data_IF_662086851575
#
_entry.id   IF_662086851575
#
_cell.length_a   1.000
_cell.length_b   1.000
_cell.length_c   1.000
_cell.angle_alpha   90.00
_cell.angle_beta   90.00
_cell.angle_gamma   90.00
#
_symmetry.space_group_name_H-M   'P 1'
#
loop_
_entity.id
_entity.type
_entity.pdbx_description
1 polymer ?
#
# COMPACT_ATOMS: atom_id res chain seq x y z
N UNK A 1 -12.29 -17.88 -15.51
CA UNK A 1 -11.31 -16.99 -15.01
C UNK A 1 -10.46 -16.04 -15.62
N UNK A 2 -10.35 -14.97 -15.90
CA UNK A 2 -9.95 -14.56 -16.37
C UNK A 2 -8.16 -13.70 -15.54
N UNK A 3 -7.43 -14.43 -15.59
CA UNK A 3 -5.94 -14.48 -14.76
C UNK A 3 -5.58 -12.56 -15.12
N UNK A 4 -5.94 -12.24 -14.51
CA UNK A 4 -5.26 -10.30 -15.13
C UNK A 4 -3.88 -10.40 -15.78
N UNK A 5 -4.08 -10.62 -17.06
CA UNK A 5 -2.77 -11.11 -17.60
C UNK A 5 -1.98 -10.46 -18.21
N UNK A 6 -0.69 -10.15 -16.99
CA UNK A 6 0.81 -9.85 -17.29
C UNK A 6 1.04 -9.00 -16.55
N UNK A 7 0.10 -7.63 -15.90
CA UNK A 7 -0.14 -6.51 -15.46
C UNK A 7 1.17 -6.76 -13.99
N UNK A 8 0.47 -7.58 -13.61
CA UNK A 8 1.16 -7.93 -11.85
C UNK A 8 2.79 -8.73 -11.91
N UNK A 9 3.26 -9.35 -13.05
CA UNK A 9 4.60 -9.59 -12.93
C UNK A 9 5.47 -8.51 -13.62
N UNK A 10 5.29 -8.08 -14.45
CA UNK A 10 6.00 -6.62 -14.91
C UNK A 10 5.79 -5.46 -13.66
N UNK A 11 4.61 -5.35 -12.60
CA UNK A 11 4.96 -4.84 -11.91
C UNK A 11 6.18 -5.21 -10.58
N UNK A 12 5.84 -6.45 -10.37
CA UNK A 12 6.50 -6.98 -8.93
C UNK A 12 8.28 -7.23 -9.83
N UNK A 13 8.71 -7.57 -11.25
CA UNK A 13 9.95 -7.58 -11.76
C UNK A 13 10.82 -6.36 -10.78
N UNK A 14 10.46 -4.97 -11.02
CA UNK A 14 11.06 -3.91 -10.50
C UNK A 14 11.72 -3.87 -9.54
N UNK A 15 10.17 -4.61 -8.37
CA UNK A 15 10.91 -4.10 -7.10
C UNK A 15 11.40 -5.30 -6.57
N UNK A 16 10.92 -6.80 -6.85
CA UNK A 16 12.50 -8.05 -6.46
C UNK A 16 13.33 -7.28 -7.29
N UNK A 17 13.94 -6.65 -7.87
CA UNK A 17 15.51 -6.21 -8.40
C UNK A 17 15.84 -5.27 -7.65
N UNK A 18 15.29 -5.06 -6.86
CA UNK A 18 15.72 -3.51 -5.99
C UNK A 18 15.14 -1.85 -7.15
N UNK A 19 14.89 -2.32 -7.92
CA UNK A 19 15.09 -1.13 -8.97
C UNK A 19 14.14 0.30 -8.44
N UNK A 20 12.88 -0.54 -7.58
CA UNK A 20 11.55 0.48 -7.21
C UNK A 20 11.16 0.30 -5.70
N UNK A 21 11.94 0.99 -4.88
CA UNK A 21 11.32 0.78 -3.32
C UNK A 21 10.05 1.44 -3.02
N UNK A 22 9.07 -0.03 -2.93
CA UNK A 22 7.10 0.78 -2.98
C UNK A 22 7.32 0.62 -1.14
N UNK A 23 7.88 0.60 -0.33
CA UNK A 23 7.59 0.30 0.75
C UNK A 23 7.60 2.21 1.16
N UNK A 24 8.73 2.89 0.45
CA UNK A 24 9.14 4.25 0.64
C UNK A 24 7.49 5.03 0.63
N UNK A 25 6.64 4.53 -0.34
CA UNK A 25 5.19 4.87 -0.56
C UNK A 25 4.40 5.11 0.71
N UNK A 26 4.85 3.96 1.82
CA UNK A 26 3.91 3.81 3.42
C UNK A 26 4.16 4.97 3.98
N UNK A 27 3.39 6.20 4.30
CA UNK A 27 3.58 6.90 5.15
C UNK A 27 3.07 6.54 6.88
N UNK A 28 2.05 5.78 6.75
CA UNK A 28 1.56 5.32 7.96
C UNK A 28 1.04 3.87 7.92
N UNK A 29 1.24 3.52 8.96
CA UNK A 29 1.19 1.85 9.51
C UNK A 29 0.23 1.52 10.58
N UNK A 30 -0.80 0.94 10.78
CA UNK A 30 -1.61 0.75 11.72
C UNK A 30 -2.49 -0.94 11.61
N UNK A 31 -2.50 -1.36 13.00
CA UNK A 31 -2.89 -2.80 13.22
C UNK A 31 -4.14 -3.29 12.53
N UNK A 32 -4.64 -4.48 12.16
CA UNK A 32 -5.93 -4.90 11.53
C UNK A 32 -6.85 -4.25 12.50
N UNK A 33 -7.02 -4.21 13.97
CA UNK A 33 -7.66 -3.45 15.29
C UNK A 33 -8.58 -2.43 14.57
N UNK A 34 -7.65 -1.64 14.27
CA UNK A 34 -7.90 0.12 14.28
C UNK A 34 -8.25 0.21 12.65
N UNK A 35 -8.63 -0.84 11.67
CA UNK A 35 -9.03 -0.45 10.57
C UNK A 35 -10.24 0.31 10.45
N UNK A 36 -10.88 0.61 10.99
CA UNK A 36 -11.98 0.71 11.38
C UNK A 36 -12.08 2.25 11.56
N UNK A 37 -11.20 2.81 12.61
CA UNK A 37 -10.96 3.86 13.53
C UNK A 37 -10.47 4.58 12.30
N UNK A 38 -9.17 4.16 11.67
CA UNK A 38 -8.32 5.29 10.61
C UNK A 38 -8.65 5.23 9.13
N UNK A 39 -9.69 4.72 9.13
CA UNK A 39 -10.28 4.86 7.76
C UNK A 39 -10.41 6.05 7.05
N UNK A 40 -11.80 6.98 7.96
CA UNK A 40 -11.86 8.20 8.17
C UNK A 40 -10.41 9.69 7.81
N UNK A 41 -9.28 9.19 9.03
CA UNK A 41 -9.08 10.19 8.97
C UNK A 41 -7.58 9.99 8.33
N UNK A 42 -7.69 8.91 7.31
CA UNK A 42 -6.43 8.50 6.09
C UNK A 42 -7.49 9.18 5.05
N UNK A 43 -8.76 8.94 5.01
CA UNK A 43 -9.47 9.61 3.63
C UNK A 43 -9.59 10.71 3.66
N UNK A 44 -9.39 11.61 5.20
CA UNK A 44 -9.04 13.26 4.93
C UNK A 44 -7.79 13.43 4.31
N UNK A 45 -6.63 13.20 3.81
CA UNK A 45 -5.39 13.20 3.68
C UNK A 45 -4.68 14.33 4.48
N UNK A 46 -5.33 14.45 5.57
CA UNK A 46 -4.38 15.16 6.98
C UNK A 46 -3.51 14.51 6.92
N UNK A 47 -2.35 15.50 7.75
CA UNK A 47 -0.61 14.82 8.56
C UNK A 47 0.55 14.15 7.62
N UNK A 48 0.11 14.55 5.89
CA UNK A 48 0.81 13.98 5.18
C UNK A 48 0.61 12.93 4.79
N UNK A 49 -0.61 11.91 4.87
CA UNK A 49 -0.66 11.21 4.44
C UNK A 49 -0.76 10.62 3.35
N UNK A 50 0.21 9.47 2.56
CA UNK A 50 0.20 9.35 1.07
C UNK A 50 0.02 7.84 0.42
N UNK A 51 0.13 7.36 1.67
CA UNK A 51 -0.23 5.55 1.69
C UNK A 51 -0.40 5.58 2.96
N UNK A 52 -1.63 4.52 3.55
CA UNK A 52 -1.84 3.79 4.94
C UNK A 52 -1.66 2.33 4.18
N UNK A 53 -1.43 1.45 5.08
CA UNK A 53 -1.41 0.25 4.89
C UNK A 53 -1.49 -0.08 6.61
N UNK A 54 -2.28 -1.29 6.58
CA UNK A 54 -3.05 -2.33 7.53
C UNK A 54 -2.08 -3.80 7.72
N UNK A 55 -1.75 -4.00 8.35
CA UNK A 55 -0.73 -5.21 8.91
C UNK A 55 -1.71 -6.01 9.84
N UNK A 56 -1.40 -7.23 9.44
CA UNK A 56 -1.97 -8.20 10.46
C UNK A 56 -0.88 -9.02 10.81
#
# INVERSE_FOLDING_TARGET
MERSSGKYPRAIAPVERGMVDVHRLITHRFPLEQAAEVFEPVASLRDGVVKAMIEV
#
